data_IF_744364951165
#
_entry.id   IF_744364951165
#
_cell.length_a   1.000
_cell.length_b   1.000
_cell.length_c   1.000
_cell.angle_alpha   90.00
_cell.angle_beta   90.00
_cell.angle_gamma   90.00
#
_symmetry.space_group_name_H-M   'P 1'
#
loop_
_entity.id
_entity.type
_entity.pdbx_description
1 polymer ?
#
# COMPACT_ATOMS: atom_id res chain seq x y z
N UNK A 1 8.00 -2.11 7.55
CA UNK A 1 7.42 -1.64 7.05
C UNK A 1 8.74 -1.72 5.76
N UNK A 2 8.02 -1.99 4.33
CA UNK A 2 9.04 -1.66 3.02
C UNK A 2 8.64 -0.76 2.25
N UNK A 3 9.74 -0.07 1.56
CA UNK A 3 9.01 0.71 0.58
C UNK A 3 8.40 0.48 -0.33
N UNK A 4 7.57 1.35 -0.84
CA UNK A 4 6.89 1.27 -2.24
C UNK A 4 7.73 0.82 -3.49
N UNK A 5 7.65 -0.11 -4.45
CA UNK A 5 8.40 -0.75 -5.04
C UNK A 5 7.90 0.16 -6.97
N UNK A 6 6.68 0.71 -6.64
CA UNK A 6 6.22 1.32 -8.03
C UNK A 6 5.24 0.40 -8.51
N UNK A 7 4.91 -0.53 -7.85
CA UNK A 7 3.97 -1.99 -8.40
C UNK A 7 4.00 -2.91 -6.94
N UNK A 8 2.56 -3.83 -7.34
CA UNK A 8 2.19 -4.37 -6.08
C UNK A 8 3.18 -5.80 -6.12
N UNK A 9 3.55 -6.05 -5.15
CA UNK A 9 5.02 -6.75 -4.62
C UNK A 9 4.10 -8.30 -4.27
N UNK A 10 5.19 -9.30 -5.06
CA UNK A 10 4.82 -10.42 -4.80
C UNK A 10 4.22 -11.42 -3.26
N UNK A 11 4.95 -10.26 -2.43
CA UNK A 11 4.41 -10.60 -0.92
C UNK A 11 3.15 -10.26 -0.45
N UNK A 12 2.34 -9.66 -1.41
CA UNK A 12 1.57 -8.51 -1.41
C UNK A 12 0.59 -8.88 -1.68
N UNK A 13 0.15 -9.55 -3.24
CA UNK A 13 -0.65 -10.04 -3.84
C UNK A 13 -1.63 -11.43 -3.34
N UNK A 14 -3.28 -10.37 -3.28
CA UNK A 14 -4.04 -11.54 -2.86
C UNK A 14 -4.32 -11.39 -0.78
N UNK A 15 -3.77 -10.31 -0.78
CA UNK A 15 -3.54 -10.06 0.66
C UNK A 15 -4.22 -8.72 1.20
N UNK A 16 -3.54 -8.13 2.26
CA UNK A 16 -4.35 -6.83 3.25
C UNK A 16 -3.00 -6.05 3.35
N UNK A 17 -2.97 -4.62 2.98
CA UNK A 17 -1.69 -4.34 3.48
C UNK A 17 -1.99 -2.67 4.36
N UNK A 18 -1.33 -2.54 5.16
CA UNK A 18 -1.39 -1.22 5.73
C UNK A 18 0.74 -0.33 5.60
N UNK A 19 0.06 0.93 5.99
CA UNK A 19 1.47 1.63 5.82
C UNK A 19 1.21 3.41 5.82
N UNK A 20 1.89 3.75 5.20
CA UNK A 20 2.29 5.06 5.12
C UNK A 20 2.43 5.88 4.00
N UNK A 21 1.69 7.10 3.50
CA UNK A 21 1.21 7.76 2.10
C UNK A 21 2.60 8.82 2.32
N UNK A 22 3.10 9.13 0.96
CA UNK A 22 4.10 10.48 0.84
C UNK A 22 3.89 11.52 1.77
N UNK A 23 2.43 11.98 2.43
CA UNK A 23 1.79 13.21 2.80
C UNK A 23 1.96 12.68 4.68
N UNK A 24 2.30 11.72 5.11
CA UNK A 24 2.61 11.28 5.91
C UNK A 24 1.46 10.76 6.28
N UNK A 25 0.12 10.62 5.90
CA UNK A 25 -0.62 9.75 6.31
C UNK A 25 -0.93 8.20 6.40
N UNK A 26 -1.51 7.70 7.55
CA UNK A 26 -1.31 6.46 7.67
C UNK A 26 -2.69 6.07 6.87
N UNK A 27 -2.80 4.82 6.24
CA UNK A 27 -3.84 3.87 5.50
C UNK A 27 -3.94 2.27 6.23
N UNK A 28 -5.20 2.08 5.93
CA UNK A 28 -5.08 0.50 6.06
C UNK A 28 -5.51 -0.07 7.89
N UNK A 29 -5.59 1.08 8.81
CA UNK A 29 -5.91 1.16 10.39
C UNK A 29 -7.49 0.60 10.10
N UNK A 30 -8.22 0.02 11.21
CA UNK A 30 -7.71 -1.16 11.78
C UNK A 30 -6.79 -2.54 10.97
N UNK A 31 -7.72 -3.09 9.83
CA UNK A 31 -7.69 -4.25 9.31
C UNK A 31 -6.89 -4.53 8.10
N UNK A 32 -6.17 -3.24 7.57
CA UNK A 32 -5.89 -3.24 6.10
C UNK A 32 -6.50 -2.74 5.03
N UNK A 33 -5.99 -2.78 3.88
CA UNK A 33 -6.40 -2.20 2.68
C UNK A 33 -6.34 -3.69 1.74
N UNK A 34 -6.94 -3.86 0.47
CA UNK A 34 -6.79 -4.65 -0.17
C UNK A 34 -5.69 -4.30 -1.35
N UNK A 35 -4.32 -5.21 -1.35
CA UNK A 35 -2.86 -4.97 -2.29
C UNK A 35 -3.66 -4.99 -3.77
N UNK A 36 -4.46 -5.60 -3.99
CA UNK A 36 -4.81 -5.70 -5.36
C UNK A 36 -6.05 -6.17 -5.54
N UNK A 37 -6.71 -6.55 -6.57
CA UNK A 37 -8.03 -6.48 -7.40
C UNK A 37 -8.37 -5.32 -7.27
N UNK A 38 -9.90 -5.03 -7.90
CA UNK A 38 -11.08 -4.24 -8.36
C UNK A 38 -10.73 -2.96 -7.09
N UNK A 39 -10.69 -2.98 -6.03
CA UNK A 39 -10.79 -2.50 -5.09
C UNK A 39 -9.07 -2.34 -4.45
N UNK A 40 -8.14 -2.84 -5.00
CA UNK A 40 -6.68 -2.72 -4.44
C UNK A 40 -6.42 -1.51 -4.38
N UNK A 41 -4.93 -1.16 -3.31
CA UNK A 41 -4.24 -0.37 -3.60
C UNK A 41 -3.29 -0.18 -4.95
N UNK A 42 -3.29 1.55 -5.04
CA UNK A 42 -2.40 1.76 -6.00
C UNK A 42 -1.07 1.75 -5.56
N UNK A 43 -0.59 1.18 -6.32
CA UNK A 43 0.60 0.95 -6.29
C UNK A 43 1.73 1.87 -7.05
N UNK A 44 1.25 2.85 -8.25
CA UNK A 44 2.32 3.64 -9.01
C UNK A 44 2.74 4.67 -7.98
N UNK A 45 3.78 5.02 -8.43
CA UNK A 45 4.69 6.04 -7.59
C UNK A 45 4.58 7.45 -9.27
N UNK A 46 3.81 7.82 -8.50
CA UNK A 46 2.94 9.09 -9.30
C UNK A 46 4.09 10.76 -9.02
N UNK A 47 4.32 10.22 -7.74
CA UNK A 47 4.68 12.04 -7.56
C UNK A 47 3.43 12.44 -6.55
N UNK A 48 2.65 11.86 -6.39
CA UNK A 48 1.14 12.43 -5.58
C UNK A 48 1.36 12.21 -4.20
N UNK A 49 0.69 13.26 -3.41
CA UNK A 49 0.89 12.83 -1.63
C UNK A 49 0.63 11.82 -1.11
N UNK A 50 -0.52 11.06 -2.32
CA UNK A 50 -1.54 9.67 -1.42
C UNK A 50 -0.77 8.46 -2.32
N UNK A 51 0.44 8.75 -2.88
CA UNK A 51 1.07 7.65 -3.30
C UNK A 51 1.76 6.99 -2.04
N UNK A 52 1.48 5.86 -1.84
CA UNK A 52 2.06 4.97 -1.17
C UNK A 52 3.47 4.61 -0.85
N UNK A 53 3.41 5.38 0.28
CA UNK A 53 5.65 5.45 0.60
C UNK A 53 6.22 4.15 0.99
N UNK A 54 5.65 3.63 2.53
CA UNK A 54 5.72 2.49 3.20
C UNK A 54 4.50 1.65 2.97
N UNK A 55 4.60 0.50 2.97
CA UNK A 55 3.81 -0.66 3.43
C UNK A 55 4.33 -1.97 3.88
N UNK A 56 3.48 -2.84 4.85
CA UNK A 56 3.38 -3.82 5.70
C UNK A 56 2.20 -4.60 5.22
N UNK A 57 2.63 -5.89 5.22
CA UNK A 57 1.48 -7.33 4.73
C UNK A 57 0.85 -7.37 6.06
N UNK A 58 -0.49 -6.84 5.74
CA UNK A 58 -1.18 -6.82 7.01
C UNK A 58 -1.92 -8.56 6.99
N UNK A 59 -1.88 -9.77 7.60
CA UNK A 59 -2.10 -11.11 7.78
C UNK A 59 -2.95 -11.61 6.83
#
# INVERSE_FOLDING_TARGET
>A
MKRNPGFCPREATAKRVKGTLRNGDRFGAPGGWPADGRTGCRWSLTGHPHDIEFYEVYG
#
